data_IF_368720585526
#
_entry.id   IF_368720585526
#
_cell.length_a   1.000
_cell.length_b   1.000
_cell.length_c   1.000
_cell.angle_alpha   90.00
_cell.angle_beta   90.00
_cell.angle_gamma   90.00
#
_symmetry.space_group_name_H-M   'P 1'
#
loop_
_entity.id
_entity.type
_entity.pdbx_description
1 polymer ?
#
# COMPACT_ATOMS: atom_id res chain seq x y z
N UNK A 1 -20.42 1.01 -2.80
CA UNK A 1 -20.38 1.78 -3.96
C UNK A 1 -19.40 1.58 -4.46
N UNK A 2 -19.12 2.23 -5.76
CA UNK A 2 -17.76 2.06 -6.59
C UNK A 2 -15.97 2.52 -5.80
N UNK A 3 -15.89 3.09 -4.94
CA UNK A 3 -15.19 3.38 -4.00
C UNK A 3 -14.40 2.30 -3.27
N UNK A 4 -15.50 1.43 -2.79
CA UNK A 4 -15.06 -0.03 -2.41
C UNK A 4 -14.46 -0.87 -2.60
N UNK A 5 -14.57 -0.52 -4.29
CA UNK A 5 -13.51 -1.43 -5.61
C UNK A 5 -12.22 -1.72 -5.40
N UNK A 6 -12.30 -0.38 -4.98
CA UNK A 6 -10.44 -0.03 -5.06
C UNK A 6 -10.09 -0.74 -3.70
N UNK A 7 -10.43 -1.30 -2.64
CA UNK A 7 -9.96 -1.67 -1.60
C UNK A 7 -10.06 -3.21 -1.60
N UNK A 8 -8.92 -3.73 -0.87
CA UNK A 8 -9.06 -5.38 -0.64
C UNK A 8 -9.96 -5.81 0.96
N UNK A 9 -10.72 -6.86 1.01
CA UNK A 9 -11.34 -7.31 2.13
C UNK A 9 -10.73 -7.24 3.27
N UNK A 10 -9.13 -7.33 3.23
CA UNK A 10 -8.24 -7.43 4.52
C UNK A 10 -8.18 -5.45 4.41
N UNK A 11 -8.55 -4.67 4.16
CA UNK A 11 -7.88 -3.51 4.31
C UNK A 11 -9.41 -2.88 4.89
N UNK A 12 -10.66 -3.63 4.79
CA UNK A 12 -11.98 -3.14 5.47
C UNK A 12 -11.80 -3.53 6.65
N UNK A 13 -11.55 -4.72 6.46
CA UNK A 13 -11.61 -5.34 8.13
C UNK A 13 -10.90 -4.13 9.23
N UNK A 14 -9.60 -3.74 9.20
CA UNK A 14 -8.98 -2.83 9.44
C UNK A 14 -9.79 -2.00 9.94
N UNK A 15 -10.11 -0.90 9.09
CA UNK A 15 -11.29 0.57 9.58
C UNK A 15 -12.06 -0.08 10.52
N UNK A 16 -12.96 -1.55 10.26
CA UNK A 16 -13.61 -1.76 10.97
C UNK A 16 -13.42 -2.45 12.43
N UNK A 17 -12.31 -2.70 12.67
CA UNK A 17 -12.02 -3.57 14.17
C UNK A 17 -11.10 -1.70 14.74
N UNK A 18 -10.73 -0.77 14.12
CA UNK A 18 -9.77 0.06 14.61
C UNK A 18 -11.03 1.10 15.15
N UNK A 19 -12.00 1.12 14.84
CA UNK A 19 -12.96 2.07 14.71
C UNK A 19 -14.44 1.82 15.82
N UNK A 20 -14.25 0.46 15.89
CA UNK A 20 -15.13 -0.14 16.51
C UNK A 20 -16.45 -0.09 16.04
N UNK A 21 -16.91 -0.06 14.33
CA UNK A 21 -18.03 0.63 13.95
C UNK A 21 -18.88 -0.42 14.32
N UNK A 22 -18.94 -1.90 14.35
CA UNK A 22 -19.84 -2.88 14.31
C UNK A 22 -20.89 -2.39 15.97
N UNK A 23 -20.45 -2.07 16.97
CA UNK A 23 -20.80 -1.82 17.99
C UNK A 23 -21.48 -0.28 18.54
N UNK A 24 -20.57 0.70 17.52
CA UNK A 24 -21.29 2.33 17.89
C UNK A 24 -22.31 2.28 16.59
N UNK A 25 -22.07 1.54 15.54
CA UNK A 25 -23.68 1.62 14.81
C UNK A 25 -24.66 1.11 15.15
N UNK A 26 -24.45 0.02 15.56
CA UNK A 26 -25.60 -0.67 16.25
C UNK A 26 -26.35 0.08 17.48
N UNK A 27 -25.78 0.53 18.08
CA UNK A 27 -26.44 1.55 19.08
C UNK A 27 -26.83 2.82 18.28
N UNK A 28 -26.24 3.57 17.42
CA UNK A 28 -26.95 4.79 16.57
C UNK A 28 -27.80 3.94 15.77
N UNK A 29 -28.09 3.05 15.29
CA UNK A 29 -29.40 2.55 14.33
C UNK A 29 -30.70 3.00 15.28
N UNK A 30 -30.51 2.35 16.91
CA UNK A 30 -32.20 3.23 17.28
C UNK A 30 -32.38 5.11 17.05
N UNK A 31 -31.26 5.63 17.17
CA UNK A 31 -31.38 7.36 17.19
C UNK A 31 -31.63 7.25 15.62
N UNK A 32 -30.82 6.81 15.07
CA UNK A 32 -31.11 6.94 13.75
C UNK A 32 -32.32 6.31 13.10
N UNK A 33 -33.37 5.61 13.37
CA UNK A 33 -34.62 4.78 12.76
C UNK A 33 -35.56 6.22 13.53
N UNK A 34 -34.97 6.76 14.39
CA UNK A 34 -35.82 8.31 15.62
C UNK A 34 -35.60 9.55 14.59
N UNK A 35 -34.34 9.99 13.94
CA UNK A 35 -34.07 11.00 13.30
C UNK A 35 -34.15 11.01 11.86
N UNK A 36 -34.62 9.87 11.25
CA UNK A 36 -34.51 10.05 9.29
C UNK A 36 -36.25 9.71 9.35
N UNK A 37 -37.16 9.65 10.59
CA UNK A 37 -38.74 10.31 10.58
C UNK A 37 -38.62 11.71 9.62
N UNK A 38 -37.81 12.36 10.47
CA UNK A 38 -37.86 13.40 9.78
C UNK A 38 -37.14 14.66 9.28
N UNK A 39 -36.00 13.99 9.07
CA UNK A 39 -34.47 13.92 8.18
C UNK A 39 -34.32 13.55 6.97
N UNK A 40 -33.48 13.73 6.21
CA UNK A 40 -33.06 13.12 5.33
C UNK A 40 -31.90 12.25 5.17
N UNK A 41 -31.09 12.54 6.50
CA UNK A 41 -29.79 12.04 6.85
C UNK A 41 -29.35 12.29 8.19
N UNK A 42 -29.06 11.29 8.74
CA UNK A 42 -27.96 11.85 10.14
C UNK A 42 -26.73 11.70 10.16
N UNK A 43 -26.59 12.52 10.65
CA UNK A 43 -24.93 12.90 10.81
C UNK A 43 -24.18 12.89 12.49
N UNK A 44 -23.36 12.66 12.22
CA UNK A 44 -22.93 12.30 14.12
C UNK A 44 -21.07 12.42 13.61
N UNK A 45 -20.54 12.56 14.98
CA UNK A 45 -18.76 12.83 14.93
C UNK A 45 -18.80 11.82 15.88
N UNK A 46 -17.39 11.03 15.58
CA UNK A 46 -17.02 10.63 16.04
C UNK A 46 -15.82 10.24 16.19
N UNK A 47 -14.23 10.25 17.15
CA UNK A 47 -12.84 10.11 17.26
C UNK A 47 -12.75 11.84 15.99
N UNK A 48 -12.92 12.87 15.72
CA UNK A 48 -12.80 13.70 14.94
C UNK A 48 -13.14 13.88 13.28
N UNK A 49 -13.97 12.75 13.27
CA UNK A 49 -14.33 12.16 12.00
C UNK A 49 -16.08 12.64 11.47
N UNK A 50 -16.49 13.17 10.67
CA UNK A 50 -17.96 13.38 10.49
C UNK A 50 -18.99 12.63 9.85
N UNK A 51 -19.57 11.41 10.24
CA UNK A 51 -19.97 10.79 9.38
C UNK A 51 -21.46 11.13 8.96
N UNK A 52 -22.08 11.28 7.46
CA UNK A 52 -23.36 11.29 7.10
C UNK A 52 -23.96 9.99 6.74
N UNK A 53 -24.92 9.65 6.73
CA UNK A 53 -25.26 8.49 7.00
C UNK A 53 -27.45 8.88 5.84
N UNK A 54 -26.85 8.74 5.23
CA UNK A 54 -28.60 8.87 4.03
C UNK A 54 -29.63 8.02 4.36
N UNK A 55 -30.79 8.59 4.99
CA UNK A 55 -31.99 7.84 5.81
C UNK A 55 -32.65 6.62 4.90
N UNK A 56 -32.33 6.60 3.61
CA UNK A 56 -33.00 5.76 2.46
C UNK A 56 -31.95 4.61 2.57
N UNK A 57 -30.96 4.01 3.43
CA UNK A 57 -30.06 2.69 3.37
C UNK A 57 -31.04 2.07 5.18
N UNK A 58 -31.45 2.75 5.63
CA UNK A 58 -32.31 2.36 6.89
C UNK A 58 -33.11 0.65 5.97
N UNK A 59 -33.35 0.89 5.18
CA UNK A 59 -34.17 -0.51 4.79
C UNK A 59 -33.49 -1.30 3.97
N UNK A 60 -32.22 -1.01 3.66
CA UNK A 60 -30.92 -2.22 3.57
C UNK A 60 -30.40 -2.31 4.76
N UNK A 61 -30.49 -1.94 5.57
CA UNK A 61 -29.33 -2.27 6.96
C UNK A 61 -30.57 -3.02 7.90
N UNK A 62 -31.40 -3.08 7.79
CA UNK A 62 -32.86 -3.73 8.14
C UNK A 62 -32.38 -5.28 7.61
N UNK A 63 -32.13 -5.78 6.16
CA UNK A 63 -31.81 -6.50 5.46
C UNK A 63 -30.59 -6.86 5.57
N UNK A 64 -29.67 -6.08 6.06
CA UNK A 64 -28.46 -6.33 6.22
C UNK A 64 -27.07 -5.58 7.29
N UNK A 65 -26.83 -5.95 8.35
CA UNK A 65 -26.13 -4.95 9.20
C UNK A 65 -24.98 -4.29 8.55
N UNK A 66 -24.25 -5.29 7.89
CA UNK A 66 -23.09 -4.87 7.06
C UNK A 66 -23.03 -3.62 6.51
N UNK A 67 -24.54 -3.48 5.41
CA UNK A 67 -24.40 -2.36 4.58
C UNK A 67 -24.43 -0.90 5.42
N UNK A 68 -24.25 -0.81 6.91
CA UNK A 68 -24.27 0.50 7.61
C UNK A 68 -22.41 0.23 7.98
N UNK A 69 -21.85 -0.87 7.86
CA UNK A 69 -20.44 -0.68 8.13
C UNK A 69 -19.96 -0.25 6.76
N UNK A 70 -20.33 -0.81 6.09
CA UNK A 70 -20.01 -0.40 4.68
C UNK A 70 -19.90 1.31 3.81
N UNK A 71 -20.90 1.88 4.42
CA UNK A 71 -21.44 3.13 4.51
C UNK A 71 -20.13 4.20 5.32
N UNK A 72 -20.11 3.78 6.04
CA UNK A 72 -19.15 4.40 7.39
C UNK A 72 -18.26 3.96 7.09
N UNK A 73 -17.29 3.23 6.40
CA UNK A 73 -16.18 2.92 5.77
C UNK A 73 -15.80 3.66 4.56
N UNK A 74 -16.80 3.68 3.89
CA UNK A 74 -16.87 5.13 2.68
C UNK A 74 -16.97 6.29 2.95
N UNK A 75 -17.66 6.87 4.06
CA UNK A 75 -16.92 8.10 4.46
C UNK A 75 -15.84 8.06 4.86
N UNK A 76 -15.35 7.39 5.90
CA UNK A 76 -13.76 7.44 6.24
C UNK A 76 -13.00 7.38 4.99
N UNK A 77 -12.84 6.21 4.34
CA UNK A 77 -12.33 6.68 2.57
C UNK A 77 -12.25 8.01 2.14
N UNK A 78 -13.26 9.02 2.16
CA UNK A 78 -13.80 10.26 1.49
C UNK A 78 -12.66 11.15 2.41
N UNK A 79 -13.19 10.99 3.71
CA UNK A 79 -12.78 11.69 4.55
C UNK A 79 -10.98 11.80 5.28
N UNK A 80 -10.67 10.93 5.17
CA UNK A 80 -9.15 10.52 5.29
C UNK A 80 -8.01 10.36 3.86
N UNK A 81 -8.95 9.54 2.98
CA UNK A 81 -7.87 9.08 1.62
C UNK A 81 -8.07 10.31 0.94
N UNK A 82 -9.31 10.94 0.61
CA UNK A 82 -9.47 12.02 -0.48
C UNK A 82 -9.25 13.06 -0.16
N UNK A 83 -8.96 13.69 1.55
CA UNK A 83 -8.43 15.08 1.84
C UNK A 83 -7.87 16.06 1.15
N UNK A 84 -8.15 16.87 1.42
CA UNK A 84 -7.59 18.36 1.12
C UNK A 84 -6.87 18.73 1.49
N UNK A 85 -5.31 17.87 2.36
CA UNK A 85 -4.34 18.38 3.00
C UNK A 85 -3.43 19.81 2.92
N UNK A 86 -3.86 20.95 3.49
CA UNK A 86 -2.54 22.34 3.15
C UNK A 86 -1.69 22.38 3.45
N UNK A 87 -0.98 20.89 4.29
CA UNK A 87 0.37 20.93 4.39
C UNK A 87 1.20 20.20 3.41
N UNK A 88 2.36 20.47 3.63
CA UNK A 88 3.62 19.11 3.22
C UNK A 88 3.85 17.78 3.20
N UNK A 89 4.01 17.23 2.75
CA UNK A 89 4.17 15.68 3.25
C UNK A 89 4.83 15.56 4.50
N UNK A 90 5.57 15.81 4.29
CA UNK A 90 6.34 15.61 6.32
C UNK A 90 5.88 16.21 7.27
N UNK A 91 5.61 17.89 7.30
CA UNK A 91 4.77 18.43 7.70
C UNK A 91 3.39 18.08 8.32
N UNK A 92 2.57 17.14 7.36
CA UNK A 92 1.32 16.76 7.29
C UNK A 92 1.68 15.12 8.40
N UNK A 93 2.70 14.72 8.30
CA UNK A 93 2.93 13.11 9.08
C UNK A 93 3.29 13.86 10.45
N UNK A 94 4.25 14.46 10.30
CA UNK A 94 4.57 15.44 11.75
C UNK A 94 3.35 16.28 13.03
N UNK A 95 2.30 16.72 12.00
CA UNK A 95 1.36 17.60 12.12
C UNK A 95 -0.09 16.88 12.85
N UNK A 96 -0.32 15.73 11.83
CA UNK A 96 -1.58 14.80 11.91
C UNK A 96 -1.13 14.01 12.94
N UNK A 97 -0.11 13.20 13.17
CA UNK A 97 0.45 12.26 14.41
C UNK A 97 -0.46 10.88 13.52
N UNK A 98 -1.31 10.87 13.12
CA UNK A 98 -2.11 10.22 12.27
C UNK A 98 -1.66 9.08 11.48
N UNK A 99 -1.42 7.46 11.73
CA UNK A 99 -0.98 6.82 10.22
C UNK A 99 -1.84 6.22 9.11
N UNK A 100 -2.62 6.89 9.59
CA UNK A 100 -4.08 7.12 8.26
C UNK A 100 -3.71 8.00 7.25
N UNK A 101 -2.74 8.79 7.44
CA UNK A 101 -2.53 10.30 6.68
C UNK A 101 -1.61 9.19 5.34
N UNK A 102 -1.18 8.28 5.71
CA UNK A 102 0.20 7.65 4.68
C UNK A 102 -0.52 6.46 4.01
N UNK A 103 -2.26 6.40 4.18
CA UNK A 103 -3.00 5.47 3.24
C UNK A 103 -3.23 6.44 1.94
N UNK A 104 -3.26 8.13 2.36
CA UNK A 104 -4.60 9.27 1.43
C UNK A 104 -3.62 8.81 -0.13
N UNK A 105 -4.41 9.94 -0.57
CA UNK A 105 -4.04 10.07 -1.94
C UNK A 105 -3.00 10.84 -2.33
N UNK A 106 -2.62 11.40 -1.44
CA UNK A 106 -1.77 12.35 -1.24
C UNK A 106 -0.43 12.05 -1.10
N UNK A 107 -0.22 10.79 -0.01
CA UNK A 107 0.98 10.06 -0.01
C UNK A 107 1.18 9.17 -0.89
N UNK A 108 -0.13 8.70 -1.50
CA UNK A 108 0.35 7.71 -2.84
C UNK A 108 0.94 8.46 -3.78
N UNK A 109 0.69 9.62 -4.59
CA UNK A 109 1.31 10.86 -5.48
C UNK A 109 2.43 11.34 -4.49
N UNK A 110 2.98 11.38 -3.68
CA UNK A 110 4.62 11.51 -2.89
C UNK A 110 5.01 10.57 -2.91
N UNK A 111 4.81 8.99 -2.80
CA UNK A 111 5.87 8.11 -2.78
C UNK A 111 5.86 7.50 -4.30
N UNK A 112 4.95 7.25 -5.15
CA UNK A 112 5.07 7.49 -6.71
C UNK A 112 5.53 8.52 -7.18
N UNK A 113 5.83 9.36 -6.97
CA UNK A 113 6.72 10.65 -7.44
C UNK A 113 8.04 10.45 -6.97
N UNK A 114 8.70 10.18 -6.12
CA UNK A 114 9.64 9.61 -5.21
C UNK A 114 10.28 8.49 -5.48
N UNK A 115 9.22 7.34 -6.08
CA UNK A 115 9.74 6.26 -6.82
C UNK A 115 10.41 6.45 -8.00
N UNK A 116 10.08 7.50 -9.09
CA UNK A 116 10.27 7.38 -10.43
C UNK A 116 11.83 8.02 -10.28
N UNK A 117 11.62 8.90 -8.93
CA UNK A 117 13.33 9.81 -9.45
C UNK A 117 14.09 8.49 -8.52
N UNK A 118 13.94 7.82 -7.67
CA UNK A 118 14.98 7.13 -6.73
C UNK A 118 14.79 6.32 -7.98
N UNK A 119 14.50 5.57 -8.91
CA UNK A 119 15.09 4.34 -9.63
C UNK A 119 15.44 5.65 -11.08
N UNK A 120 15.11 6.20 -11.58
CA UNK A 120 16.40 7.18 -12.95
C UNK A 120 17.91 7.46 -11.91
N UNK A 121 17.47 7.67 -11.04
CA UNK A 121 18.71 7.75 -9.86
C UNK A 121 19.63 6.40 -9.98
N UNK A 122 18.99 5.23 -9.03
CA UNK A 122 19.26 4.06 -9.57
C UNK A 122 20.10 3.62 -10.79
N UNK A 123 19.61 3.46 -11.90
CA UNK A 123 19.69 3.44 -13.23
C UNK A 123 20.81 4.09 -13.82
N UNK A 124 20.91 5.20 -13.44
CA UNK A 124 22.05 5.97 -14.11
C UNK A 124 23.42 5.68 -13.41
N UNK A 125 23.26 5.42 -11.73
CA UNK A 125 24.13 4.86 -10.77
C UNK A 125 24.81 3.59 -11.11
N UNK A 126 23.81 2.14 -11.51
CA UNK A 126 24.46 1.05 -12.48
C UNK A 126 25.15 1.23 -13.98
N UNK A 127 25.09 2.44 -14.76
CA UNK A 127 25.21 2.76 -15.85
C UNK A 127 26.70 3.22 -15.45
N UNK A 128 26.81 4.02 -14.53
CA UNK A 128 28.32 4.26 -14.31
C UNK A 128 29.16 3.49 -13.75
N UNK A 129 28.41 2.41 -12.83
CA UNK A 129 28.97 1.31 -12.17
C UNK A 129 29.93 0.44 -13.44
N UNK A 130 28.89 0.44 -14.49
CA UNK A 130 29.33 -0.69 -15.74
C UNK A 130 30.40 -0.07 -16.41
N UNK A 131 30.55 1.31 -16.20
CA UNK A 131 31.34 2.06 -17.34
C UNK A 131 32.49 2.00 -16.29
N UNK A 132 32.38 2.15 -15.33
CA UNK A 132 33.62 2.34 -14.06
C UNK A 132 34.73 0.70 -13.71
N UNK A 133 33.60 -0.34 -13.96
CA UNK A 133 34.55 -1.62 -14.20
C UNK A 133 34.98 -1.89 -15.40
N UNK A 134 36.80 -2.35 -15.00
CA UNK A 134 37.25 -2.64 -15.68
C UNK A 134 36.76 -4.11 -16.52
N UNK A 135 36.16 -5.16 -16.04
CA UNK A 135 35.88 -5.92 -16.64
C UNK A 135 34.43 -6.04 -16.89
N UNK A 136 33.90 -5.89 -17.74
CA UNK A 136 32.42 -5.51 -18.31
C UNK A 136 31.54 -6.76 -18.18
N UNK A 137 32.03 -7.83 -18.08
CA UNK A 137 31.37 -9.18 -18.45
C UNK A 137 30.84 -9.64 -16.99
N UNK A 138 31.48 -9.08 -16.25
CA UNK A 138 31.13 -9.45 -14.29
C UNK A 138 29.92 -8.61 -13.83
N UNK A 139 29.68 -7.34 -14.74
CA UNK A 139 28.56 -6.07 -14.24
C UNK A 139 27.41 -7.10 -14.40
N UNK A 140 26.89 -7.70 -15.46
CA UNK A 140 25.28 -8.54 -14.96
C UNK A 140 25.53 -9.76 -13.55
N UNK A 141 26.62 -10.19 -13.47
CA UNK A 141 26.72 -11.16 -12.53
C UNK A 141 26.68 -10.36 -11.09
N UNK A 142 27.17 -9.64 -10.95
CA UNK A 142 27.30 -8.75 -9.85
C UNK A 142 25.91 -8.01 -9.93
N UNK A 143 25.53 -7.41 -10.36
CA UNK A 143 23.85 -6.60 -10.44
C UNK A 143 22.90 -7.49 -10.04
N UNK A 144 22.68 -9.20 -10.86
CA UNK A 144 22.13 -10.27 -10.74
C UNK A 144 22.15 -10.68 -9.39
N UNK A 145 23.09 -10.93 -8.98
CA UNK A 145 23.32 -11.71 -7.40
C UNK A 145 23.13 -10.45 -6.14
N UNK A 146 23.28 -9.03 -6.51
CA UNK A 146 22.95 -8.44 -5.46
C UNK A 146 21.36 -8.44 -5.47
N UNK A 147 20.58 -7.88 -6.90
CA UNK A 147 19.13 -8.17 -7.21
C UNK A 147 18.49 -9.35 -6.29
N UNK A 148 19.00 -10.17 -6.59
CA UNK A 148 18.77 -11.57 -6.12
C UNK A 148 18.92 -11.93 -4.58
N UNK A 149 19.92 -11.47 -3.60
CA UNK A 149 20.30 -11.31 -2.47
C UNK A 149 19.65 -10.56 -1.79
N UNK A 150 19.45 -9.22 -2.53
CA UNK A 150 18.88 -7.98 -1.90
C UNK A 150 17.25 -8.34 -1.69
N UNK A 151 16.85 -9.12 -2.51
CA UNK A 151 15.08 -9.72 -2.30
C UNK A 151 15.13 -10.33 -1.20
N UNK A 152 16.16 -11.37 -0.38
CA UNK A 152 15.71 -12.28 0.47
C UNK A 152 15.43 -11.26 1.90
N UNK A 153 16.06 -10.15 2.43
CA UNK A 153 15.24 -9.63 3.52
C UNK A 153 13.44 -9.45 3.51
N UNK A 154 13.19 -9.63 2.23
CA UNK A 154 11.66 -9.20 2.14
C UNK A 154 10.98 -10.20 2.78
N UNK A 155 11.34 -11.81 2.26
CA UNK A 155 10.76 -12.64 2.60
C UNK A 155 11.05 -12.87 3.85
N UNK A 156 11.71 -12.34 4.59
CA UNK A 156 11.51 -12.35 6.32
C UNK A 156 11.17 -11.34 6.86
N UNK A 157 10.66 -10.15 6.08
CA UNK A 157 9.16 -8.88 6.61
C UNK A 157 7.91 -9.73 6.29
N UNK A 158 7.65 -10.39 5.42
CA UNK A 158 6.60 -11.31 5.45
C UNK A 158 6.14 -12.32 6.36
N UNK A 159 7.07 -12.70 6.43
CA UNK A 159 7.25 -13.83 7.79
C UNK A 159 6.92 -13.14 9.19
N UNK A 160 7.50 -11.78 9.58
CA UNK A 160 7.82 -11.08 10.80
C UNK A 160 6.16 -11.02 10.53
N UNK A 161 5.69 -10.03 9.84
CA UNK A 161 4.27 -9.46 9.78
C UNK A 161 3.51 -10.56 9.80
N UNK A 162 2.97 -11.51 9.05
CA UNK A 162 2.17 -12.58 8.98
C UNK A 162 2.22 -13.16 10.50
N UNK A 163 3.33 -13.45 11.20
CA UNK A 163 2.80 -13.90 12.49
C UNK A 163 2.64 -12.98 13.67
N UNK A 164 2.70 -11.44 13.28
CA UNK A 164 2.63 -10.33 14.63
C UNK A 164 1.17 -9.76 14.10
N UNK A 165 0.41 -10.09 13.11
CA UNK A 165 -0.82 -9.22 12.78
C UNK A 165 -2.03 -9.65 13.89
N UNK A 166 -1.95 -11.18 14.89
CA UNK A 166 -3.06 -11.59 15.23
C UNK A 166 -3.48 -10.47 16.51
N UNK A 167 -3.12 -9.35 17.05
CA UNK A 167 -3.31 -8.61 17.98
C UNK A 167 -3.32 -7.60 18.38
N UNK A 168 -2.92 -6.22 17.45
CA UNK A 168 -2.73 -5.03 17.25
C UNK A 168 -3.12 -4.51 15.81
N UNK A 169 -3.99 -3.21 16.06
CA UNK A 169 -4.80 -2.50 15.11
C UNK A 169 -3.44 -1.73 14.16
N UNK A 170 -2.36 -1.13 14.71
CA UNK A 170 -1.46 -0.36 14.59
C UNK A 170 -0.68 -1.29 13.36
N UNK A 171 -0.64 -3.14 13.38
CA UNK A 171 0.25 -3.80 12.18
C UNK A 171 -0.64 -4.31 11.78
N UNK A 172 -1.95 -4.35 11.65
CA UNK A 172 -3.17 -4.23 10.75
C UNK A 172 -2.46 -3.60 9.75
N UNK A 173 -2.49 -2.23 9.95
CA UNK A 173 -2.47 -1.27 8.66
C UNK A 173 -0.98 -1.44 8.01
N UNK A 174 -0.22 -2.06 8.50
CA UNK A 174 1.25 -2.67 8.12
C UNK A 174 0.91 -3.86 7.56
N UNK A 175 0.22 -4.86 7.79
CA UNK A 175 -0.40 -5.97 6.65
C UNK A 175 -0.68 -5.71 5.41
N UNK A 176 -1.82 -4.61 5.82
CA UNK A 176 -2.77 -4.33 3.97
C UNK A 176 -0.98 -3.49 3.00
N UNK A 177 0.38 -2.29 3.64
CA UNK A 177 1.22 -2.36 2.98
C UNK A 177 2.20 -3.34 2.31
N UNK A 178 2.24 -4.94 3.37
CA UNK A 178 3.23 -6.13 2.76
C UNK A 178 1.69 -6.84 2.36
N UNK A 179 0.73 -6.63 2.10
CA UNK A 179 -0.31 -7.58 1.37
C UNK A 179 0.50 -8.11 -0.51
N UNK A 180 1.13 -6.78 -0.86
CA UNK A 180 1.60 -7.13 -2.27
C UNK A 180 2.82 -7.70 -2.16
N UNK A 181 3.42 -7.40 -1.03
CA UNK A 181 5.32 -7.80 -0.75
C UNK A 181 5.43 -9.09 -1.26
N UNK A 182 4.91 -10.24 -1.07
CA UNK A 182 5.13 -11.59 -1.65
C UNK A 182 5.41 -11.57 -3.41
N UNK A 183 4.39 -10.83 -4.04
CA UNK A 183 4.59 -10.48 -6.13
C UNK A 183 5.39 -9.75 -6.12
N UNK A 184 5.87 -9.08 -5.40
CA UNK A 184 6.88 -8.05 -5.92
C UNK A 184 8.28 -8.81 -5.14
N UNK A 185 8.44 -9.85 -3.92
CA UNK A 185 9.85 -10.28 -4.19
C UNK A 185 10.12 -11.30 -5.44
N UNK A 186 8.84 -11.75 -5.55
CA UNK A 186 9.15 -13.04 -6.59
C UNK A 186 9.55 -12.86 -7.96
N UNK A 187 9.04 -11.02 -8.41
CA UNK A 187 9.60 -10.64 -9.56
C UNK A 187 11.08 -10.02 -9.56
N UNK A 188 11.34 -9.51 -8.40
CA UNK A 188 12.08 -9.42 -8.24
C UNK A 188 13.49 -10.34 -8.35
N UNK A 189 13.57 -11.28 -7.42
CA UNK A 189 13.92 -12.49 -7.28
C UNK A 189 14.51 -13.20 -8.39
N UNK A 190 13.38 -13.03 -9.62
CA UNK A 190 13.21 -14.43 -11.03
C UNK A 190 14.05 -12.97 -11.63
N UNK A 191 13.56 -11.80 -11.60
CA UNK A 191 14.58 -10.95 -12.76
C UNK A 191 16.31 -10.42 -12.12
N UNK A 192 16.59 -11.00 -11.15
CA UNK A 192 18.01 -11.22 -10.69
C UNK A 192 18.60 -12.42 -10.93
N UNK A 193 17.87 -13.36 -10.99
CA UNK A 193 18.14 -14.76 -11.48
C UNK A 193 18.54 -14.84 -13.34
N UNK A 194 17.46 -14.26 -14.09
CA UNK A 194 17.64 -14.34 -15.15
C UNK A 194 18.66 -13.24 -15.38
N UNK A 195 19.25 -12.43 -14.97
CA UNK A 195 20.20 -11.31 -15.39
C UNK A 195 21.61 -11.71 -15.23
N UNK A 196 21.57 -12.98 -13.53
CA UNK A 196 22.54 -13.72 -13.44
C UNK A 196 22.94 -14.63 -14.21
N UNK A 197 21.88 -15.27 -14.53
CA UNK A 197 22.39 -16.31 -16.21
C UNK A 197 22.69 -16.09 -17.18
N UNK A 198 22.30 -14.86 -17.60
CA UNK A 198 22.26 -14.19 -18.68
C UNK A 198 24.33 -13.79 -18.55
N UNK A 199 24.45 -13.36 -17.19
CA UNK A 199 25.53 -12.83 -17.37
C UNK A 199 27.16 -13.97 -17.26
N UNK A 200 26.10 -15.03 -16.13
CA UNK A 200 26.91 -16.43 -16.96
C UNK A 200 27.25 -17.11 -18.07
N UNK A 201 25.90 -16.88 -18.95
CA UNK A 201 26.44 -17.29 -20.11
C UNK A 201 27.13 -16.31 -20.97
N UNK A 202 27.13 -14.92 -21.11
CA UNK A 202 27.91 -14.34 -21.67
C UNK A 202 29.76 -14.14 -21.12
N UNK A 203 29.68 -14.87 -20.22
CA UNK A 203 31.17 -14.88 -19.57
C UNK A 203 31.80 -16.50 -20.30
N UNK A 204 30.91 -17.37 -20.17
CA UNK A 204 31.09 -18.71 -21.11
C UNK A 204 31.41 -18.73 -22.85
N UNK A 205 30.74 -17.41 -22.92
CA UNK A 205 30.69 -17.46 -25.02
C UNK A 205 31.90 -16.02 -24.97
N UNK A 206 33.23 -16.41 -25.14
CA UNK A 206 34.27 -15.44 -25.32
C UNK A 206 34.28 -15.07 -26.78
N UNK A 207 33.67 -15.78 -27.60
CA UNK A 207 33.78 -15.58 -28.99
C UNK A 207 32.86 -14.84 -30.02
N UNK A 208 31.45 -13.82 -29.19
CA UNK A 208 30.64 -13.21 -29.60
C UNK A 208 31.19 -11.81 -29.84
N UNK A 209 31.54 -11.24 -28.73
CA UNK A 209 31.91 -9.17 -28.50
C UNK A 209 33.40 -9.85 -29.10
N UNK A 210 34.27 -10.27 -29.01
CA UNK A 210 35.80 -10.32 -29.17
C UNK A 210 35.99 -10.03 -31.28
N UNK A 211 35.08 -9.06 -31.37
CA UNK A 211 35.79 -8.36 -32.85
C UNK A 211 37.12 -8.13 -32.82
N UNK A 212 37.91 -9.02 -33.43
CA UNK A 212 39.44 -8.43 -33.73
C UNK A 212 39.33 -7.44 -34.20
N UNK A 213 39.85 -6.25 -33.43
CA UNK A 213 40.14 -5.26 -33.81
C UNK A 213 41.52 -5.41 -34.67
N UNK A 214 41.97 -5.49 -36.15
CA UNK A 214 42.66 -5.29 -36.95
C UNK A 214 43.36 -3.93 -37.11
#
# INVERSE_FOLDING_TARGET
GPILKDFTEDELNIIEGDFNLTEEMEEAKEFMEEHCQNESSYVFSEGGYTFVIPCDILDEVEESPSALVEQGIENIIEQVYYDNYDCKFWNCFEETGLPLFLVSEKAKNYWQDKFYLTLIAFVVLVVLIFFLMENKQNTPIIVGSLLALSSLPLLWLEKIIGSSIAGDSYLALVGVFFSKIGSVFWIVFISGLIILGAGIALRFLPGIFTKKKK
#
